data_IF_164213097832
#
_entry.id   IF_164213097832
#
_cell.length_a   1.000
_cell.length_b   1.000
_cell.length_c   1.000
_cell.angle_alpha   90.00
_cell.angle_beta   90.00
_cell.angle_gamma   90.00
#
_symmetry.space_group_name_H-M   'P 1'
#
loop_
_entity.id
_entity.type
_entity.pdbx_description
1 polymer ?
#
# COMPACT_ATOMS: atom_id res chain seq x y z
N UNK A 1 -40.95 -17.92 -29.95
CA UNK A 1 -40.12 -16.66 -30.45
C UNK A 1 -39.02 -16.76 -28.64
N UNK A 2 -38.27 -17.92 -28.42
CA UNK A 2 -37.68 -18.06 -27.17
C UNK A 2 -36.88 -16.70 -27.38
N UNK A 3 -36.66 -16.23 -26.00
CA UNK A 3 -36.09 -15.18 -25.50
C UNK A 3 -34.85 -15.97 -24.71
N UNK A 4 -33.93 -15.74 -25.31
CA UNK A 4 -32.75 -15.97 -24.79
C UNK A 4 -32.63 -15.09 -23.70
N UNK A 5 -31.98 -14.79 -22.36
CA UNK A 5 -31.83 -14.57 -21.09
C UNK A 5 -30.15 -14.54 -21.65
N UNK A 6 -29.57 -13.84 -21.78
CA UNK A 6 -28.26 -13.17 -22.06
C UNK A 6 -27.98 -13.49 -20.55
N UNK A 7 -27.52 -14.59 -19.96
CA UNK A 7 -26.73 -14.40 -18.86
C UNK A 7 -25.51 -13.38 -18.66
N UNK A 8 -25.48 -12.92 -19.24
CA UNK A 8 -24.02 -11.92 -19.60
C UNK A 8 -23.36 -11.93 -18.00
N UNK A 9 -22.49 -13.15 -18.35
CA UNK A 9 -21.02 -13.26 -16.94
C UNK A 9 -20.51 -11.96 -16.56
N UNK A 10 -20.80 -10.31 -16.19
CA UNK A 10 -20.26 -9.87 -16.23
C UNK A 10 -19.72 -9.82 -14.69
N UNK A 11 -18.57 -10.57 -14.55
CA UNK A 11 -17.59 -10.64 -13.37
C UNK A 11 -17.63 -9.26 -13.12
N UNK A 12 -17.71 -9.54 -11.29
CA UNK A 12 -17.61 -7.91 -9.95
C UNK A 12 -15.89 -7.82 -9.78
N UNK A 13 -16.34 -5.86 -10.54
CA UNK A 13 -15.20 -5.01 -9.82
C UNK A 13 -15.44 -5.00 -8.63
N UNK A 14 -15.02 -5.33 -7.99
CA UNK A 14 -14.84 -5.04 -6.60
C UNK A 14 -14.44 -4.10 -6.29
N UNK A 15 -13.58 -2.92 -6.96
CA UNK A 15 -12.73 -1.80 -6.93
C UNK A 15 -14.01 -0.70 -6.97
N UNK A 16 -15.15 -0.86 -7.63
CA UNK A 16 -15.92 -0.26 -8.10
C UNK A 16 -17.10 0.08 -6.91
N UNK A 17 -18.04 0.98 -6.26
CA UNK A 17 -18.47 0.74 -4.89
C UNK A 17 -18.75 1.56 -4.30
N UNK A 18 -19.01 1.78 -2.70
CA UNK A 18 -19.08 2.79 -2.20
C UNK A 18 -18.57 2.23 -0.55
N UNK A 19 -18.56 3.34 0.22
CA UNK A 19 -18.01 3.31 1.65
C UNK A 19 -19.66 3.14 2.57
N UNK A 20 -19.92 2.18 3.41
CA UNK A 20 -20.90 1.81 3.97
C UNK A 20 -20.46 1.96 5.38
N UNK A 21 -21.25 2.25 6.18
CA UNK A 21 -20.86 1.46 7.63
C UNK A 21 -20.97 0.41 8.15
N UNK A 22 -20.56 -0.11 9.56
CA UNK A 22 -20.21 -1.58 9.34
C UNK A 22 -19.71 -1.42 11.35
N UNK A 23 -20.76 -1.66 12.07
CA UNK A 23 -20.33 -2.02 13.23
C UNK A 23 -19.78 -2.96 14.18
N UNK A 24 -19.48 -4.23 13.50
CA UNK A 24 -18.25 -5.38 13.17
C UNK A 24 -17.18 -5.05 13.35
N UNK A 25 -16.48 -4.01 12.92
CA UNK A 25 -15.28 -3.27 12.44
C UNK A 25 -15.12 -2.59 13.74
N UNK A 26 -13.22 -2.61 13.98
CA UNK A 26 -12.49 -3.03 12.83
C UNK A 26 -12.26 -5.16 12.96
N UNK A 27 -11.71 -5.26 12.50
CA UNK A 27 -11.66 -7.12 12.52
C UNK A 27 -10.37 -7.04 13.63
N UNK A 28 -9.47 -6.37 14.02
CA UNK A 28 -8.85 -6.29 14.97
C UNK A 28 -8.89 -5.07 15.66
N UNK A 29 -8.61 -4.99 17.23
CA UNK A 29 -8.19 -3.57 18.25
C UNK A 29 -6.56 -3.63 17.82
N UNK A 30 -5.73 -2.41 17.87
CA UNK A 30 -4.88 -1.76 17.77
C UNK A 30 -3.93 -2.76 19.12
N UNK A 31 -4.23 -2.53 20.14
CA UNK A 31 -4.11 -3.08 20.94
C UNK A 31 -3.62 -4.44 20.82
N UNK A 32 -4.60 -5.72 19.79
CA UNK A 32 -4.36 -6.72 19.89
C UNK A 32 -3.00 -7.27 18.95
N UNK A 33 -2.53 -6.54 17.81
CA UNK A 33 -1.33 -6.27 17.20
C UNK A 33 -0.09 -5.66 17.88
N UNK A 34 0.58 -6.48 17.80
CA UNK A 34 2.32 -6.02 19.07
C UNK A 34 2.70 -6.21 17.88
N UNK A 35 2.79 -5.91 16.42
CA UNK A 35 3.49 -5.94 15.11
C UNK A 35 3.32 -4.18 14.40
N UNK A 36 2.04 -3.86 14.93
CA UNK A 36 1.90 -2.53 14.33
C UNK A 36 2.78 -0.99 15.40
N UNK A 37 3.75 -0.61 13.88
CA UNK A 37 4.87 0.51 14.63
C UNK A 37 3.84 1.56 15.27
N UNK A 38 5.04 2.61 15.67
CA UNK A 38 4.30 3.21 16.74
C UNK A 38 3.84 4.45 16.08
N UNK A 39 4.15 4.63 14.74
CA UNK A 39 3.79 5.73 13.39
C UNK A 39 2.50 5.27 12.69
N UNK A 40 1.64 4.38 13.49
CA UNK A 40 0.34 3.74 12.95
C UNK A 40 -0.59 3.52 13.81
N UNK A 41 -0.01 3.67 14.78
CA UNK A 41 -1.35 2.99 16.40
C UNK A 41 -1.25 4.62 16.87
N UNK A 42 -2.48 5.09 15.99
CA UNK A 42 -2.81 6.34 16.22
C UNK A 42 -4.01 6.25 17.45
N UNK A 43 -4.28 5.26 18.38
CA UNK A 43 -5.30 5.20 19.90
C UNK A 43 -4.05 5.20 20.92
N UNK A 44 -3.32 4.58 20.76
CA UNK A 44 -2.00 4.63 21.70
C UNK A 44 -1.50 5.63 21.43
N UNK A 45 -1.44 6.51 20.30
CA UNK A 45 -1.07 8.21 20.48
C UNK A 45 -2.31 9.42 20.67
N UNK A 46 -3.52 9.02 21.15
CA UNK A 46 -4.25 9.67 21.72
C UNK A 46 -5.27 10.43 20.99
N UNK A 47 -5.44 9.79 19.59
CA UNK A 47 -6.81 9.73 19.04
C UNK A 47 -8.19 9.51 19.25
N UNK A 48 -8.77 10.47 20.00
CA UNK A 48 -9.90 10.26 20.77
C UNK A 48 -11.01 9.55 19.46
N UNK A 49 -11.41 10.05 18.26
CA UNK A 49 -12.23 9.61 17.28
C UNK A 49 -11.97 8.32 16.57
N UNK A 50 -12.81 7.30 17.08
CA UNK A 50 -12.86 5.48 16.00
C UNK A 50 -13.73 6.08 14.93
N UNK A 51 -14.33 7.10 14.67
CA UNK A 51 -15.71 6.95 13.84
C UNK A 51 -14.96 6.38 12.64
N UNK A 52 -13.57 6.70 12.09
CA UNK A 52 -12.69 6.01 10.91
C UNK A 52 -12.65 4.55 10.51
N UNK A 53 -12.55 3.65 12.00
CA UNK A 53 -13.01 2.67 11.96
C UNK A 53 -13.95 1.66 11.75
N UNK A 54 -15.22 2.09 11.63
CA UNK A 54 -16.29 1.73 11.20
C UNK A 54 -17.13 1.93 10.01
N UNK A 55 -15.89 1.77 8.91
CA UNK A 55 -16.59 1.53 7.62
C UNK A 55 -15.74 0.47 6.39
N UNK A 56 -16.86 -0.02 5.96
CA UNK A 56 -16.51 -1.31 4.62
C UNK A 56 -16.87 -0.71 3.46
N UNK A 57 -15.66 -1.10 2.40
CA UNK A 57 -16.24 -1.09 1.30
C UNK A 57 -17.31 -2.36 0.85
N UNK A 58 -18.26 -1.43 -0.11
CA UNK A 58 -19.04 -2.52 -0.63
C UNK A 58 -19.02 -2.19 -2.33
N UNK A 59 -18.72 -3.27 -2.75
CA UNK A 59 -18.88 -2.96 -4.43
C UNK A 59 -19.85 -2.54 -4.70
N UNK A 60 -20.31 -2.41 -5.79
CA UNK A 60 -21.90 -1.90 -6.45
C UNK A 60 -22.62 -3.13 -7.17
N UNK A 61 -21.92 -4.01 -7.57
CA UNK A 61 -22.28 -5.55 -8.09
C UNK A 61 -22.39 -6.89 -7.77
N UNK A 62 -21.27 -6.73 -6.02
CA UNK A 62 -21.06 -7.87 -5.44
C UNK A 62 -20.55 -7.64 -3.80
N UNK A 63 -20.77 -8.63 -3.21
CA UNK A 63 -20.07 -8.58 -1.90
C UNK A 63 -18.74 -8.79 -1.28
N UNK A 64 -17.84 -8.05 -0.88
CA UNK A 64 -17.01 -8.80 -0.92
C UNK A 64 -16.78 -10.07 0.28
N UNK A 65 -16.12 -10.95 0.03
CA UNK A 65 -15.95 -11.86 1.40
C UNK A 65 -15.54 -11.80 2.19
N UNK A 66 -15.76 -11.68 3.87
CA UNK A 66 -15.11 -11.40 4.74
C UNK A 66 -14.16 -12.32 4.36
N UNK A 67 -13.45 -11.68 5.24
CA UNK A 67 -11.80 -11.55 5.42
C UNK A 67 -11.57 -13.41 6.45
N UNK A 68 -10.70 -14.49 5.91
CA UNK A 68 -10.93 -15.58 6.75
C UNK A 68 -9.06 -15.74 6.80
N UNK A 69 -8.78 -15.52 8.07
CA UNK A 69 -7.33 -15.25 8.04
C UNK A 69 -6.71 -17.53 8.50
N UNK A 70 -7.67 -17.89 8.66
CA UNK A 70 -7.30 -19.73 8.57
C UNK A 70 -7.42 -20.11 6.78
N UNK A 71 -8.12 -19.58 6.01
CA UNK A 71 -8.49 -19.64 4.74
C UNK A 71 -6.98 -19.06 3.89
N UNK A 72 -6.36 -17.83 4.26
CA UNK A 72 -5.23 -17.12 3.98
C UNK A 72 -4.07 -18.11 4.50
N UNK A 73 -3.88 -18.35 5.64
CA UNK A 73 -2.46 -19.17 5.94
C UNK A 73 -2.58 -20.08 5.51
N UNK A 74 -3.67 -21.13 5.35
CA UNK A 74 -3.45 -22.13 4.42
C UNK A 74 -3.11 -22.12 2.72
N UNK A 75 -3.92 -21.12 2.34
CA UNK A 75 -3.49 -20.78 1.16
C UNK A 75 -1.73 -20.44 0.99
N UNK A 76 -1.21 -19.95 1.97
CA UNK A 76 -0.01 -19.55 2.16
C UNK A 76 1.05 -20.96 3.03
N UNK A 77 0.38 -22.08 3.24
CA UNK A 77 1.11 -23.13 3.49
C UNK A 77 2.29 -23.68 2.72
N UNK A 78 3.59 -23.81 3.32
CA UNK A 78 4.55 -23.42 3.04
C UNK A 78 5.03 -22.58 0.99
N UNK A 79 4.87 -21.22 1.72
CA UNK A 79 4.41 -20.57 0.20
C UNK A 79 5.51 -19.12 1.22
N UNK A 80 6.14 -18.00 0.25
CA UNK A 80 6.43 -16.95 0.37
C UNK A 80 5.26 -15.98 -0.08
N UNK A 81 4.96 -15.01 0.47
CA UNK A 81 4.23 -13.64 -0.47
C UNK A 81 5.34 -12.72 0.51
N UNK A 82 5.16 -11.88 -0.47
CA UNK A 82 6.19 -10.77 -0.59
C UNK A 82 5.36 -9.15 -0.85
N UNK A 83 5.66 -8.42 0.06
CA UNK A 83 5.10 -7.35 -0.56
C UNK A 83 6.02 -6.09 -1.01
N UNK A 84 6.63 -5.23 -1.64
CA UNK A 84 7.43 -4.67 -2.35
C UNK A 84 7.60 -3.12 -2.66
N UNK A 85 8.35 -2.50 -1.95
CA UNK A 85 7.81 -1.15 -2.15
C UNK A 85 7.94 0.20 -1.19
N UNK A 86 7.32 0.99 -1.02
CA UNK A 86 7.47 1.69 -0.36
C UNK A 86 7.07 1.72 0.92
N UNK A 87 6.86 3.01 2.32
CA UNK A 87 6.42 2.98 3.71
C UNK A 87 4.53 2.91 3.13
N UNK A 88 4.35 2.89 2.48
CA UNK A 88 2.31 2.60 1.88
C UNK A 88 2.64 1.03 1.78
N UNK A 89 3.17 0.67 0.98
CA UNK A 89 3.18 -0.87 1.09
C UNK A 89 3.34 -1.97 2.36
N UNK A 90 4.70 -0.91 3.11
CA UNK A 90 4.69 -1.30 4.41
C UNK A 90 3.49 -1.81 5.41
N UNK A 91 2.95 -0.19 5.00
CA UNK A 91 1.12 -0.17 6.09
C UNK A 91 0.71 -1.70 5.70
N UNK A 92 0.56 -1.68 4.56
CA UNK A 92 -0.15 -2.81 3.66
C UNK A 92 -0.53 -4.43 4.12
N UNK A 93 1.50 -4.85 4.32
CA UNK A 93 2.13 -5.73 4.82
C UNK A 93 1.39 -5.93 6.16
N UNK A 94 2.08 -4.88 7.11
CA UNK A 94 1.24 -4.68 8.37
C UNK A 94 -0.06 -5.06 8.92
N UNK A 95 -0.57 -4.56 8.28
CA UNK A 95 -2.15 -4.50 8.68
C UNK A 95 -2.48 -6.50 7.73
N UNK A 96 -2.21 -6.80 7.08
CA UNK A 96 -2.16 -7.97 6.88
C UNK A 96 -1.55 -9.11 8.09
N UNK A 97 -0.66 -9.06 8.59
CA UNK A 97 0.53 -9.66 9.92
C UNK A 97 -1.52 -9.90 10.64
N UNK A 98 -1.48 -8.04 11.07
CA UNK A 98 -2.59 -8.04 12.11
C UNK A 98 -3.87 -8.64 12.19
N UNK A 99 -4.58 -8.95 10.94
CA UNK A 99 -5.41 -9.94 10.18
C UNK A 99 -5.21 -11.26 10.59
N UNK A 100 -3.89 -11.04 10.23
CA UNK A 100 -3.76 -12.83 10.14
C UNK A 100 -3.47 -13.57 11.39
N UNK A 101 -2.55 -13.03 12.52
CA UNK A 101 -1.49 -13.34 13.88
C UNK A 101 -3.01 -13.23 14.85
N UNK A 102 -3.70 -13.29 14.72
CA UNK A 102 -5.44 -13.19 15.72
C UNK A 102 -5.78 -15.19 15.60
N UNK A 103 -5.16 -15.52 14.33
CA UNK A 103 -5.92 -16.95 13.68
C UNK A 103 -4.12 -17.97 14.77
N UNK A 104 -3.12 -17.11 15.17
CA UNK A 104 -2.12 -18.23 15.58
C UNK A 104 -1.98 -17.06 17.04
N UNK A 105 -3.15 -17.75 18.00
CA UNK A 105 -3.04 -17.82 19.19
C UNK A 105 -1.81 -17.45 20.10
N UNK A 106 -1.25 -19.19 19.73
CA UNK A 106 0.33 -19.00 20.73
C UNK A 106 1.58 -18.35 19.91
N UNK A 107 2.19 -17.87 20.56
CA UNK A 107 3.32 -16.81 20.29
C UNK A 107 4.60 -17.23 19.76
N UNK A 108 4.99 -18.82 20.40
CA UNK A 108 6.00 -19.01 20.04
C UNK A 108 5.76 -20.06 18.29
N UNK A 109 4.65 -20.24 17.71
CA UNK A 109 4.37 -20.38 16.28
C UNK A 109 3.78 -19.49 15.25
N UNK A 110 4.35 -18.12 16.09
CA UNK A 110 5.24 -17.00 15.03
C UNK A 110 6.19 -16.76 15.65
N UNK A 111 7.00 -15.86 14.47
CA UNK A 111 8.41 -15.01 14.73
C UNK A 111 8.05 -13.62 14.01
N UNK A 112 8.69 -12.92 13.79
CA UNK A 112 9.02 -11.39 13.71
C UNK A 112 10.79 -10.98 13.33
N UNK A 113 10.64 -10.78 12.20
CA UNK A 113 12.70 -10.93 12.14
C UNK A 113 12.54 -9.82 11.13
N UNK A 114 13.66 -9.31 11.25
CA UNK A 114 14.13 -7.46 11.01
C UNK A 114 15.93 -7.74 10.39
N UNK A 115 15.55 -8.01 8.42
CA UNK A 115 16.98 -8.41 7.89
C UNK A 115 17.58 -7.22 7.03
N UNK A 116 18.54 -6.78 7.20
CA UNK A 116 18.64 -5.36 6.31
C UNK A 116 17.23 -4.97 5.91
N UNK A 117 16.74 -5.15 4.39
CA UNK A 117 15.55 -4.61 3.71
C UNK A 117 14.58 -4.88 4.37
N UNK A 118 15.06 -6.04 4.75
CA UNK A 118 13.04 -7.48 5.41
C UNK A 118 12.80 -6.93 6.21
N UNK A 119 11.02 -7.72 6.39
CA UNK A 119 10.43 -7.27 7.61
C UNK A 119 10.01 -8.60 7.45
N UNK A 120 9.88 -10.26 8.00
CA UNK A 120 9.74 -11.23 7.97
C UNK A 120 9.21 -11.77 9.02
N UNK A 121 7.78 -11.62 8.45
CA UNK A 121 6.65 -12.92 9.72
C UNK A 121 6.60 -13.99 9.13
N UNK A 122 6.81 -14.92 9.83
CA UNK A 122 6.79 -16.38 9.75
C UNK A 122 5.67 -16.99 10.24
N UNK A 123 4.85 -17.99 10.28
CA UNK A 123 3.98 -18.66 10.80
C UNK A 123 4.34 -20.19 10.71
N UNK A 124 5.26 -20.39 11.97
CA UNK A 124 5.30 -21.66 11.90
C UNK A 124 4.69 -23.22 11.72
N UNK A 125 3.72 -23.35 11.90
CA UNK A 125 2.67 -24.90 11.46
C UNK A 125 2.31 -24.31 10.26
N UNK A 126 2.24 -23.31 9.75
CA UNK A 126 1.68 -23.36 8.47
C UNK A 126 3.00 -23.71 7.78
N UNK A 127 4.60 -23.08 7.84
CA UNK A 127 5.60 -22.84 7.22
C UNK A 127 5.62 -22.19 6.13
N UNK A 128 4.59 -20.61 6.36
CA UNK A 128 4.36 -19.38 5.57
C UNK A 128 4.89 -18.89 6.36
N UNK A 129 5.54 -17.78 5.17
CA UNK A 129 6.27 -16.29 4.94
C UNK A 129 5.58 -15.60 4.32
N UNK A 130 5.13 -14.41 5.32
CA UNK A 130 4.92 -13.15 4.87
C UNK A 130 5.97 -12.13 5.07
N UNK A 131 6.50 -11.50 3.60
CA UNK A 131 7.77 -10.65 4.02
C UNK A 131 7.41 -9.31 3.09
N UNK A 132 8.11 -8.07 3.79
CA UNK A 132 8.45 -7.10 3.36
C UNK A 132 9.23 -6.83 2.91
N UNK A 133 9.64 -6.00 1.70
CA UNK A 133 10.97 -5.99 1.35
C UNK A 133 11.33 -4.35 1.19
N UNK A 134 11.95 -3.41 1.04
CA UNK A 134 12.22 -2.24 0.73
C UNK A 134 13.00 -1.84 -0.31
N UNK A 135 11.93 -1.66 -1.10
CA UNK A 135 12.64 -0.81 -2.32
C UNK A 135 11.48 0.20 -2.87
N UNK A 136 11.51 1.52 -2.75
CA UNK A 136 10.19 2.36 -2.47
C UNK A 136 10.82 3.47 -4.14
N UNK A 137 11.53 3.22 -4.55
CA UNK A 137 11.82 3.42 -6.13
C UNK A 137 11.65 2.29 -7.01
N UNK A 138 11.72 0.59 -6.38
CA UNK A 138 12.15 -0.37 -7.27
C UNK A 138 12.94 -0.83 -7.78
N UNK A 139 13.50 0.29 -8.13
CA UNK A 139 15.07 0.34 -8.78
C UNK A 139 16.32 0.56 -7.68
N UNK A 140 17.11 0.56 -7.90
CA UNK A 140 18.41 1.29 -6.98
C UNK A 140 18.55 2.82 -6.72
N UNK A 141 18.43 2.70 -5.61
CA UNK A 141 18.01 4.33 -5.34
C UNK A 141 19.21 4.69 -4.00
N UNK A 142 19.64 6.14 -3.44
CA UNK A 142 19.92 6.41 -2.54
C UNK A 142 19.32 6.41 -1.33
N UNK A 143 17.90 5.85 -1.74
CA UNK A 143 17.27 5.99 -0.43
C UNK A 143 16.84 4.03 -0.19
N UNK A 144 17.57 3.35 -0.64
CA UNK A 144 17.34 1.94 -0.20
C UNK A 144 17.74 1.32 1.21
N UNK A 145 18.32 2.60 2.11
CA UNK A 145 18.25 2.20 3.51
C UNK A 145 16.88 2.57 4.33
N UNK A 146 16.30 1.68 4.80
CA UNK A 146 15.17 1.53 5.30
C UNK A 146 15.15 2.19 6.80
N UNK A 147 16.16 2.87 6.71
CA UNK A 147 16.66 3.62 8.52
C UNK A 147 17.24 5.06 7.97
N UNK A 148 18.42 4.73 6.85
CA UNK A 148 19.16 6.12 6.60
C UNK A 148 18.59 6.67 5.30
N UNK A 149 17.46 6.85 4.91
CA UNK A 149 16.87 7.60 3.83
C UNK A 149 16.26 8.45 3.63
N UNK A 150 16.07 9.74 4.31
CA UNK A 150 16.01 10.59 3.95
C UNK A 150 17.53 11.73 4.03
N UNK A 151 16.89 11.67 2.66
CA UNK A 151 18.15 13.08 1.31
C UNK A 151 17.42 13.75 1.03
N UNK A 152 18.20 14.82 0.76
CA UNK A 152 17.77 15.82 -0.09
C UNK A 152 17.17 15.97 -1.56
N UNK A 153 18.14 14.83 -2.49
CA UNK A 153 17.86 14.41 -3.68
C UNK A 153 17.53 12.84 -3.32
N UNK A 154 16.88 12.78 -4.54
CA UNK A 154 16.66 11.16 -5.00
C UNK A 154 16.66 10.95 -6.12
N UNK A 155 17.95 10.06 -5.99
CA UNK A 155 18.46 8.92 -7.16
C UNK A 155 18.26 8.20 -7.36
N UNK A 156 18.02 7.80 -8.70
CA UNK A 156 17.79 6.44 -8.83
C UNK A 156 18.28 5.83 -10.06
N UNK A 157 18.86 4.44 -10.07
CA UNK A 157 19.80 3.88 -10.87
C UNK A 157 18.40 3.35 -12.57
N UNK A 158 19.17 3.56 -13.75
CA UNK A 158 18.44 2.92 -14.47
C UNK A 158 19.15 1.41 -14.63
N UNK A 159 18.17 0.45 -14.97
CA UNK A 159 18.37 -0.78 -15.55
C UNK A 159 19.02 -1.81 -14.24
N UNK A 160 18.69 -1.12 -13.10
CA UNK A 160 19.20 -1.62 -11.80
C UNK A 160 18.77 -2.30 -11.08
N UNK A 161 16.60 -2.86 -11.61
CA UNK A 161 16.07 -3.56 -10.82
C UNK A 161 16.54 -5.11 -10.66
N UNK A 162 17.26 -5.37 -11.29
CA UNK A 162 18.07 -6.80 -10.46
C UNK A 162 18.88 -7.28 -9.75
N UNK A 163 19.20 -5.74 -9.12
CA UNK A 163 19.57 -5.73 -7.94
C UNK A 163 19.10 -5.84 -6.36
N UNK A 164 17.54 -5.24 -6.55
CA UNK A 164 16.59 -5.62 -5.84
C UNK A 164 15.99 -6.96 -6.18
N UNK A 165 15.37 -7.10 -7.58
CA UNK A 165 14.85 -8.15 -8.07
C UNK A 165 15.42 -9.47 -7.72
N UNK A 166 16.70 -9.80 -7.16
CA UNK A 166 17.46 -11.14 -7.05
C UNK A 166 16.97 -11.67 -6.06
N UNK A 167 16.35 -10.72 -4.91
CA UNK A 167 15.20 -10.89 -3.59
C UNK A 167 14.04 -11.36 -3.60
N UNK A 168 13.47 -10.96 -4.85
CA UNK A 168 11.96 -11.25 -5.05
C UNK A 168 11.44 -12.26 -6.01
N UNK A 169 12.56 -13.00 -6.37
CA UNK A 169 12.98 -14.41 -6.99
C UNK A 169 12.09 -15.80 -6.05
N UNK A 170 11.26 -16.57 -6.48
CA UNK A 170 10.78 -17.39 -5.61
C UNK A 170 9.38 -17.41 -4.86
N UNK A 171 9.37 -16.00 -4.99
CA UNK A 171 8.00 -15.63 -3.85
C UNK A 171 6.50 -16.49 -4.73
N UNK A 172 5.59 -17.22 -4.53
CA UNK A 172 4.60 -17.51 -4.98
C UNK A 172 3.63 -16.40 -5.05
N UNK A 173 3.89 -15.49 -4.53
CA UNK A 173 2.29 -13.98 -4.27
C UNK A 173 3.67 -12.79 -4.02
N UNK A 174 3.16 -12.08 -5.03
CA UNK A 174 4.59 -10.32 -5.18
C UNK A 174 3.13 -9.19 -4.98
N UNK A 175 3.62 -8.66 -4.35
CA UNK A 175 2.38 -7.47 -3.94
C UNK A 175 3.44 -6.23 -4.42
N UNK A 176 3.58 -5.47 -5.46
CA UNK A 176 4.05 -4.34 -5.60
C UNK A 176 3.47 -3.08 -5.50
N UNK A 177 4.30 -2.16 -4.68
CA UNK A 177 3.48 -0.56 -5.11
C UNK A 177 4.69 0.58 -5.04
N UNK A 178 4.68 1.67 -5.83
CA UNK A 178 5.68 2.83 -5.91
C UNK A 178 5.17 4.35 -5.90
N UNK A 179 4.91 5.13 -4.91
CA UNK A 179 4.65 6.20 -5.50
C UNK A 179 4.65 7.15 -4.68
N UNK A 180 4.53 7.26 -3.23
CA UNK A 180 4.65 8.52 -2.15
C UNK A 180 5.85 9.36 -2.48
N UNK A 181 7.02 8.75 -2.97
CA UNK A 181 8.23 9.13 -2.84
C UNK A 181 8.56 9.83 -4.36
N UNK A 182 8.02 9.47 -5.11
CA UNK A 182 8.07 10.36 -6.57
C UNK A 182 7.34 11.66 -6.35
N UNK A 183 6.17 11.46 -5.89
CA UNK A 183 5.20 12.89 -5.25
C UNK A 183 5.43 13.94 -4.52
N UNK A 184 6.75 13.45 -3.44
CA UNK A 184 7.30 14.57 -2.33
C UNK A 184 7.97 15.98 -3.20
N UNK A 185 7.80 15.85 -4.17
CA UNK A 185 8.60 16.73 -4.76
C UNK A 185 10.15 17.25 -4.84
N UNK A 186 10.53 16.42 -4.69
CA UNK A 186 12.51 15.94 -4.45
C UNK A 186 12.26 15.81 -6.21
N UNK A 187 13.53 16.33 -6.84
CA UNK A 187 13.83 15.93 -8.19
C UNK A 187 14.72 14.57 -7.82
N UNK A 188 13.64 13.76 -9.35
CA UNK A 188 14.26 12.34 -9.64
C UNK A 188 15.75 12.34 -10.40
N UNK A 189 16.71 12.12 -10.08
CA UNK A 189 17.90 11.92 -10.47
C UNK A 189 18.18 10.90 -11.13
N UNK A 190 18.81 10.52 -12.28
CA UNK A 190 18.65 9.89 -13.13
C UNK A 190 20.07 9.39 -13.73
N UNK A 191 20.59 8.39 -13.48
CA UNK A 191 21.99 7.88 -13.73
C UNK A 191 22.04 6.83 -14.78
N UNK A 192 22.61 7.53 -16.29
CA UNK A 192 22.80 6.50 -16.65
C UNK A 192 23.75 5.37 -16.83
N UNK A 193 23.95 3.75 -17.39
CA UNK A 193 24.36 3.18 -16.57
C UNK A 193 26.53 3.37 -16.83
N UNK A 194 26.77 4.16 -17.15
CA UNK A 194 28.38 4.52 -17.35
C UNK A 194 28.55 5.62 -17.23
N UNK A 195 28.01 7.02 -16.89
CA UNK A 195 28.81 8.12 -16.56
C UNK A 195 28.24 8.51 -15.78
N UNK A 196 29.21 9.29 -14.90
CA UNK A 196 28.33 10.05 -13.75
C UNK A 196 27.68 11.29 -13.79
N UNK A 197 27.09 11.51 -15.18
CA UNK A 197 25.87 12.39 -15.77
C UNK A 197 24.96 12.11 -14.60
N UNK A 198 24.16 12.88 -14.33
CA UNK A 198 23.13 12.97 -13.28
C UNK A 198 21.98 13.66 -13.98
N UNK A 199 21.30 13.72 -14.18
CA UNK A 199 20.11 14.43 -15.38
C UNK A 199 18.87 14.30 -14.63
N UNK A 200 18.60 15.31 -14.58
CA UNK A 200 16.84 16.06 -14.26
C UNK A 200 15.84 15.37 -15.34
N UNK A 201 15.30 14.44 -15.05
CA UNK A 201 14.16 14.41 -15.91
C UNK A 201 12.85 14.42 -15.36
N UNK A 202 11.75 14.67 -16.05
CA UNK A 202 10.15 14.97 -15.47
C UNK A 202 9.71 13.53 -15.27
N UNK A 203 9.14 13.75 -13.70
CA UNK A 203 8.70 12.76 -12.57
C UNK A 203 7.78 11.59 -13.57
N UNK A 204 6.48 11.45 -14.23
CA UNK A 204 6.20 10.56 -14.88
C UNK A 204 7.32 10.19 -15.86
N UNK A 205 7.87 10.51 -16.41
CA UNK A 205 9.02 9.59 -17.35
C UNK A 205 10.02 8.65 -16.76
N UNK A 206 10.90 9.13 -15.36
CA UNK A 206 11.68 8.33 -14.06
C UNK A 206 10.24 7.33 -14.01
N UNK A 207 9.45 7.70 -13.58
CA UNK A 207 8.04 6.77 -13.32
C UNK A 207 8.22 5.35 -14.39
N UNK A 208 7.82 6.03 -15.28
CA UNK A 208 7.72 5.07 -16.56
C UNK A 208 9.00 4.00 -16.56
N UNK A 209 9.87 4.22 -16.64
CA UNK A 209 11.11 4.21 -16.74
C UNK A 209 11.59 2.86 -15.35
N UNK A 210 11.10 3.28 -14.40
CA UNK A 210 10.65 2.22 -13.51
C UNK A 210 9.76 1.09 -13.68
N UNK A 211 8.40 1.49 -13.92
CA UNK A 211 7.72 0.22 -14.53
C UNK A 211 7.86 -0.08 -15.82
N UNK A 212 8.99 0.01 -16.48
CA UNK A 212 9.40 -0.76 -17.78
C UNK A 212 10.12 -1.69 -17.40
N UNK A 213 11.16 -1.18 -16.93
CA UNK A 213 12.29 -1.99 -15.91
C UNK A 213 11.82 -3.09 -14.64
N UNK A 214 10.31 -2.66 -14.58
CA UNK A 214 9.58 -3.42 -13.20
C UNK A 214 9.00 -4.73 -14.13
N UNK A 215 8.59 -4.29 -15.35
CA UNK A 215 7.96 -5.40 -16.49
C UNK A 215 8.92 -6.28 -16.63
N UNK A 216 10.24 -5.58 -17.31
CA UNK A 216 10.50 -6.65 -17.68
C UNK A 216 11.43 -7.47 -16.94
N UNK A 217 11.87 -7.10 -15.58
CA UNK A 217 12.07 -8.08 -14.46
C UNK A 217 10.89 -8.99 -14.12
N UNK A 218 9.65 -8.63 -14.44
CA UNK A 218 8.73 -9.94 -14.23
C UNK A 218 8.39 -11.15 -15.44
N UNK A 219 8.34 -10.64 -16.83
CA UNK A 219 8.82 -11.23 -17.58
C UNK A 219 9.98 -12.07 -17.53
N UNK A 220 11.14 -11.66 -17.16
CA UNK A 220 12.34 -12.58 -17.61
C UNK A 220 12.36 -13.58 -16.40
N UNK A 221 11.36 -13.48 -15.01
CA UNK A 221 11.74 -13.95 -13.48
C UNK A 221 10.84 -14.35 -13.29
N UNK A 222 9.52 -13.99 -13.42
CA UNK A 222 8.15 -14.95 -12.67
C UNK A 222 7.35 -16.23 -13.67
N UNK A 223 7.57 -17.05 -12.72
CA UNK A 223 6.80 -18.39 -13.81
C UNK A 223 5.21 -18.08 -13.43
N UNK A 224 4.63 -17.54 -14.45
CA UNK A 224 2.56 -17.63 -14.24
C UNK A 224 1.85 -18.22 -13.58
N UNK A 225 2.31 -19.78 -13.40
CA UNK A 225 2.07 -20.74 -13.47
C UNK A 225 2.00 -20.86 -11.97
N UNK A 226 3.16 -20.73 -11.06
CA UNK A 226 3.84 -20.59 -10.12
C UNK A 226 3.36 -19.56 -9.30
N UNK A 227 3.35 -17.99 -9.39
CA UNK A 227 4.02 -16.93 -8.68
C UNK A 227 3.12 -15.74 -9.82
N UNK A 228 1.97 -15.31 -8.09
CA UNK A 228 0.93 -14.41 -8.83
C UNK A 228 1.55 -12.89 -7.97
N UNK A 229 1.43 -11.86 -9.76
CA UNK A 229 1.53 -10.92 -9.63
C UNK A 229 0.70 -9.99 -9.21
N UNK A 230 0.98 -8.89 -8.07
CA UNK A 230 -0.06 -7.80 -8.01
C UNK A 230 0.75 -6.37 -7.95
N UNK A 231 -0.10 -5.39 -8.36
CA UNK A 231 0.38 -3.95 -7.84
C UNK A 231 -0.81 -3.12 -7.72
N UNK A 232 -0.70 -2.82 -6.54
CA UNK A 232 -1.54 -1.78 -5.60
C UNK A 232 -1.71 -0.56 -5.83
N UNK A 233 -2.40 -0.13 -6.38
CA UNK A 233 -2.34 1.11 -7.36
C UNK A 233 -2.07 2.00 -5.92
N UNK A 234 -2.01 4.04 -6.44
CA UNK A 234 -1.66 4.84 -5.72
C UNK A 234 -2.22 5.04 -4.33
N UNK A 235 -1.91 5.14 -3.40
CA UNK A 235 -2.27 5.63 -2.37
C UNK A 235 -2.12 6.84 -2.04
N UNK A 236 -3.51 7.85 -2.28
CA UNK A 236 -3.60 9.41 -2.11
C UNK A 236 -3.28 10.10 -0.95
N UNK A 237 -2.76 11.33 -1.42
CA UNK A 237 -2.79 11.88 0.05
C UNK A 237 -3.70 13.01 0.49
N UNK A 238 -3.56 13.64 1.28
CA UNK A 238 -4.74 14.59 2.26
C UNK A 238 -4.09 16.07 2.80
N UNK A 239 -2.87 16.09 1.97
CA UNK A 239 -1.77 17.32 2.43
C UNK A 239 -2.64 19.09 2.65
N UNK A 240 -4.01 18.99 1.19
CA UNK A 240 -4.36 20.48 1.38
C UNK A 240 -5.95 20.11 1.01
N UNK A 241 -6.58 20.63 2.04
CA UNK A 241 -8.27 20.45 1.92
C UNK A 241 -8.56 21.85 0.86
N UNK A 242 -7.48 22.55 0.43
CA UNK A 242 -8.67 23.25 -0.72
C UNK A 242 -9.32 21.96 -1.88
N UNK A 243 -8.88 21.09 -2.31
CA UNK A 243 -8.96 19.86 -3.31
C UNK A 243 -10.81 19.29 -2.45
N UNK A 244 -11.14 19.65 -1.69
CA UNK A 244 -12.24 19.03 -0.90
C UNK A 244 -12.96 19.95 -0.42
N UNK A 245 -13.13 20.91 -0.02
CA UNK A 245 -13.86 21.90 1.10
C UNK A 245 -13.06 23.41 0.23
N UNK A 246 -12.00 23.75 -0.36
CA UNK A 246 -11.83 25.43 -0.41
C UNK A 246 -10.89 25.79 0.84
N UNK A 247 -10.46 25.01 1.81
CA UNK A 247 -9.70 25.64 2.70
C UNK A 247 -7.75 25.30 1.91
N UNK A 248 -7.28 26.46 1.28
CA UNK A 248 -5.91 26.82 1.76
C UNK A 248 -5.39 26.66 2.73
N UNK A 249 -5.54 26.89 4.01
CA UNK A 249 -4.45 26.95 4.84
C UNK A 249 -4.96 25.55 6.15
N UNK A 250 -5.19 24.76 5.02
CA UNK A 250 -6.20 23.13 5.89
C UNK A 250 -5.45 21.74 5.11
N UNK A 251 -5.36 20.98 5.83
CA UNK A 251 -4.98 19.17 5.43
C UNK A 251 -5.85 18.29 6.40
N UNK A 252 -5.65 17.66 6.22
CA UNK A 252 -6.29 16.38 7.06
C UNK A 252 -6.41 16.37 8.57
N UNK A 253 -5.56 17.27 9.40
CA UNK A 253 -5.91 17.54 10.78
C UNK A 253 -7.65 17.75 11.05
N UNK A 254 -8.27 17.14 12.19
CA UNK A 254 -8.82 17.46 12.31
C UNK A 254 -10.26 17.17 11.22
N UNK A 255 -10.01 16.41 10.46
CA UNK A 255 -10.90 15.68 9.41
C UNK A 255 -11.48 14.37 9.91
N UNK A 256 -12.38 14.14 10.66
CA UNK A 256 -13.52 13.32 11.21
C UNK A 256 -14.42 12.46 10.02
N UNK A 257 -14.52 13.01 8.92
CA UNK A 257 -15.79 12.66 7.93
C UNK A 257 -14.83 12.10 6.54
N UNK A 258 -15.63 11.58 5.75
CA UNK A 258 -15.16 11.22 4.33
C UNK A 258 -15.42 12.48 3.56
N UNK A 259 -14.82 12.36 2.02
CA UNK A 259 -15.15 13.26 1.44
C UNK A 259 -16.40 12.94 0.68
N UNK A 260 -17.52 13.60 0.30
CA UNK A 260 -18.97 13.03 -0.21
C UNK A 260 -18.78 13.03 -1.51
N UNK A 261 -17.88 13.97 -2.40
CA UNK A 261 -18.15 13.90 -3.96
C UNK A 261 -17.08 12.37 -4.52
N UNK A 262 -18.11 11.64 -5.07
CA UNK A 262 -17.24 10.57 -5.31
C UNK A 262 -16.32 10.51 -6.77
N UNK A 263 -16.42 11.69 -7.41
CA UNK A 263 -15.79 11.98 -8.13
C UNK A 263 -14.27 12.31 -7.85
N UNK A 264 -14.11 12.54 -6.37
CA UNK A 264 -12.65 13.14 -5.82
C UNK A 264 -11.72 12.07 -6.50
N UNK A 265 -10.45 12.68 -7.04
CA UNK A 265 -9.17 11.70 -7.02
C UNK A 265 -8.10 12.61 -6.48
N UNK A 266 -7.72 11.64 -5.60
CA UNK A 266 -6.35 12.23 -4.61
C UNK A 266 -4.90 11.66 -4.87
N UNK A 267 -4.93 11.30 -6.64
CA UNK A 267 -3.73 10.68 -7.00
C UNK A 267 -3.47 11.78 -8.47
N UNK A 268 -2.02 11.01 -8.45
CA UNK A 268 -1.68 11.73 -9.55
C UNK A 268 -1.32 10.92 -11.28
N UNK A 269 -2.82 11.46 -12.39
CA UNK A 269 -3.02 10.60 -13.22
C UNK A 269 -2.11 10.39 -13.94
N UNK A 270 -0.85 10.96 -14.03
CA UNK A 270 0.07 10.84 -15.05
C UNK A 270 0.69 9.66 -14.68
N UNK A 271 0.79 9.44 -13.23
CA UNK A 271 1.62 7.79 -12.70
C UNK A 271 0.79 6.88 -12.84
N UNK A 272 -0.46 6.91 -12.58
CA UNK A 272 -1.41 6.01 -12.94
C UNK A 272 -1.83 5.57 -14.18
N UNK A 273 -1.25 6.19 -15.01
CA UNK A 273 -0.97 6.54 -16.37
C UNK A 273 -0.13 5.12 -16.88
N UNK A 274 0.91 5.64 -16.69
CA UNK A 274 2.44 4.86 -17.15
C UNK A 274 2.28 3.79 -15.78
N UNK A 275 2.01 3.81 -15.07
CA UNK A 275 1.83 2.47 -14.24
C UNK A 275 0.88 1.34 -14.97
N UNK A 276 -0.83 1.51 -15.46
CA UNK A 276 -1.22 1.07 -16.00
C UNK A 276 -1.00 0.35 -17.11
N UNK A 277 -0.16 1.55 -18.35
CA UNK A 277 -0.18 1.36 -19.76
C UNK A 277 1.40 0.60 -19.65
N UNK A 278 2.24 0.21 -18.84
CA UNK A 278 3.63 0.06 -18.87
C UNK A 278 3.08 -1.80 -18.51
N UNK A 279 2.64 -1.72 -16.99
CA UNK A 279 2.18 -2.88 -16.50
C UNK A 279 1.44 -3.61 -17.34
N UNK A 280 0.19 -3.43 -18.13
CA UNK A 280 -0.29 -3.94 -19.03
C UNK A 280 0.13 -4.74 -20.10
N UNK A 281 1.34 -4.35 -20.48
CA UNK A 281 2.43 -5.20 -21.27
C UNK A 281 3.21 -6.23 -21.29
N UNK A 282 3.11 -6.45 -19.56
CA UNK A 282 3.57 -7.77 -19.27
C UNK A 282 3.45 -9.21 -19.91
N UNK A 283 3.79 -10.01 -20.27
CA UNK A 283 3.43 -11.55 -21.06
C UNK A 283 2.46 -12.13 -19.56
N UNK A 284 3.00 -12.17 -18.43
CA UNK A 284 2.82 -12.23 -17.21
C UNK A 284 1.45 -11.97 -16.32
N UNK A 285 0.66 -11.82 -16.18
CA UNK A 285 -0.63 -11.42 -15.74
C UNK A 285 -0.38 -10.61 -14.17
N UNK A 286 -0.33 -9.11 -14.48
CA UNK A 286 -0.24 -8.26 -13.21
C UNK A 286 -1.70 -7.84 -12.90
N UNK A 287 -2.18 -8.30 -11.90
CA UNK A 287 -3.43 -7.93 -11.24
C UNK A 287 -3.03 -6.35 -10.51
N UNK A 288 -4.00 -5.79 -10.64
CA UNK A 288 -4.23 -4.02 -10.41
C UNK A 288 -5.20 -4.13 -8.88
N UNK A 289 -4.19 -4.21 -7.75
CA UNK A 289 -5.52 -3.71 -6.60
C UNK A 289 -5.64 -2.08 -6.77
N UNK A 290 -6.62 -1.75 -7.41
CA UNK A 290 -7.42 -0.82 -7.69
C UNK A 290 -7.67 0.14 -6.53
N UNK A 291 -6.75 0.59 -5.74
CA UNK A 291 -6.96 0.90 -4.06
C UNK A 291 -7.60 2.87 -4.14
N UNK A 292 -7.21 3.47 -5.33
CA UNK A 292 -7.05 5.06 -5.37
C UNK A 292 -8.30 5.88 -5.07
N UNK A 293 -9.38 4.88 -5.72
CA UNK A 293 -10.46 5.62 -5.53
C UNK A 293 -11.19 5.46 -4.54
N UNK A 294 -11.15 4.52 -4.05
CA UNK A 294 -11.87 4.21 -2.23
C UNK A 294 -11.02 4.73 -1.60
N UNK A 295 -9.75 4.92 -1.49
CA UNK A 295 -9.00 5.76 -0.59
C UNK A 295 -8.84 7.25 -0.83
N UNK A 296 -9.14 7.71 -1.96
CA UNK A 296 -9.45 9.28 -1.80
C UNK A 296 -10.60 9.57 -1.14
N UNK A 297 -11.65 9.22 -0.91
CA UNK A 297 -12.42 9.65 -0.04
C UNK A 297 -12.32 10.00 1.47
N UNK A 298 -11.01 9.08 1.95
CA UNK A 298 -10.99 8.45 3.36
C UNK A 298 -9.68 9.38 4.32
N UNK A 299 -10.32 10.59 3.95
CA UNK A 299 -9.60 11.89 4.42
C UNK A 299 -9.53 11.61 6.22
N UNK A 300 -10.33 11.27 6.32
CA UNK A 300 -10.51 10.89 7.54
C UNK A 300 -9.46 9.63 8.20
N UNK A 301 -9.14 8.94 7.79
CA UNK A 301 -8.40 7.47 8.04
C UNK A 301 -6.65 7.77 8.01
N UNK A 302 -6.13 9.06 7.90
CA UNK A 302 -5.12 9.48 8.30
C UNK A 302 -4.20 9.28 9.63
N UNK A 303 -2.85 9.15 9.79
CA UNK A 303 -2.36 9.42 11.07
C UNK A 303 -2.45 10.81 11.58
N UNK A 304 -2.47 11.71 10.83
CA UNK A 304 -2.66 12.55 11.37
C UNK A 304 -1.25 13.29 12.32
N UNK A 305 -1.57 14.07 13.41
CA UNK A 305 -1.06 14.03 14.48
C UNK A 305 -0.12 12.85 15.41
N UNK A 306 -2.00 11.74 15.45
CA UNK A 306 -1.67 10.58 16.22
C UNK A 306 -0.38 9.58 15.95
N UNK A 307 0.80 9.83 16.22
CA UNK A 307 1.91 8.93 15.66
C UNK A 307 2.89 9.13 16.65
N UNK A 308 3.99 8.03 16.54
CA UNK A 308 5.42 8.72 17.12
C UNK A 308 5.77 9.80 16.16
N UNK A 309 5.99 10.85 16.82
CA UNK A 309 7.08 11.61 15.92
C UNK A 309 8.47 11.45 16.12
N UNK A 310 9.09 11.92 14.89
CA UNK A 310 10.41 11.15 14.73
C UNK A 310 11.54 12.34 15.28
N UNK A 311 11.43 12.88 15.53
CA UNK A 311 12.29 14.11 16.81
C UNK A 311 11.01 14.99 17.40
N UNK A 312 11.63 15.58 18.30
CA UNK A 312 10.95 16.35 19.12
C UNK A 312 10.21 17.57 18.93
N UNK A 313 8.94 17.97 18.67
CA UNK A 313 8.40 18.90 18.32
C UNK A 313 8.82 20.19 18.94
N UNK A 314 8.95 21.37 17.65
CA UNK A 314 9.29 22.63 18.42
C UNK A 314 7.83 23.25 19.14
N UNK A 315 8.13 24.40 20.04
CA UNK A 315 6.72 25.02 20.38
C UNK A 315 6.34 25.27 19.27
N UNK A 316 6.60 26.26 18.41
CA UNK A 316 5.64 26.44 17.05
C UNK A 316 4.94 25.39 16.54
N UNK A 317 5.66 23.94 16.33
CA UNK A 317 4.68 22.92 15.94
C UNK A 317 4.13 22.55 16.93
N UNK A 318 4.03 22.32 17.93
CA UNK A 318 2.79 22.13 19.11
C UNK A 318 1.12 22.95 19.34
N UNK A 319 1.98 24.40 18.85
CA UNK A 319 1.05 25.82 19.00
C UNK A 319 0.09 25.74 17.74
N UNK A 320 1.27 25.01 16.20
CA UNK A 320 0.03 24.53 15.19
C UNK A 320 0.36 23.25 14.66
N UNK A 321 -0.84 22.36 15.62
CA UNK A 321 -0.98 20.89 14.89
C UNK A 321 -0.63 20.75 13.80
N UNK A 322 -1.63 21.67 12.52
CA UNK A 322 -1.36 21.32 11.22
C UNK A 322 0.06 21.07 10.34
N UNK A 323 0.89 22.44 11.18
CA UNK A 323 2.52 21.77 10.57
C UNK A 323 3.11 20.20 10.66
N UNK A 324 2.48 19.96 11.86
CA UNK A 324 3.24 18.64 11.59
C UNK A 324 2.20 16.99 10.97
N UNK A 325 1.11 17.23 10.99
CA UNK A 325 0.28 16.50 10.61
C UNK A 325 0.73 15.51 9.43
N UNK A 326 1.22 14.21 9.36
CA UNK A 326 1.06 13.39 8.38
C UNK A 326 -0.49 12.51 8.13
N UNK A 327 -0.23 13.99 6.56
CA UNK A 327 -1.49 13.51 5.59
C UNK A 327 -1.49 12.25 4.76
N UNK A 328 -0.17 10.91 5.05
CA UNK A 328 0.07 10.71 3.97
C UNK A 328 -0.11 8.86 4.55
N UNK A 329 0.20 8.30 5.63
CA UNK A 329 0.23 6.83 6.27
C UNK A 329 -0.90 7.63 7.16
N UNK A 330 -1.65 6.23 7.51
CA UNK A 330 -2.86 5.59 7.74
C UNK A 330 -2.69 4.79 8.73
N UNK A 331 -3.62 5.23 9.96
CA UNK A 331 -3.93 4.80 11.08
C UNK A 331 -4.11 2.99 10.54
N UNK A 332 -3.70 2.05 11.92
CA UNK A 332 -4.06 0.83 11.69
C UNK A 332 -4.75 0.25 13.21
N UNK A 333 -5.39 -0.27 13.38
CA UNK A 333 -6.60 -0.91 12.09
C UNK A 333 -7.36 0.32 11.66
N UNK A 334 -7.59 0.28 9.82
CA UNK A 334 -8.07 1.15 9.18
C UNK A 334 -7.82 0.83 7.72
N UNK A 335 -7.85 1.96 7.49
CA UNK A 335 -8.15 2.00 5.15
C UNK A 335 -7.15 0.49 4.81
N UNK A 336 -6.41 0.28 5.64
CA UNK A 336 -5.60 -0.21 4.63
C UNK A 336 -5.59 -2.39 4.85
N UNK A 337 -6.92 -2.26 6.31
CA UNK A 337 -7.50 -3.51 5.95
C UNK A 337 -8.00 -3.79 4.88
N UNK A 338 -8.59 -3.04 4.08
CA UNK A 338 -9.54 -2.76 2.92
C UNK A 338 -8.96 -3.13 1.74
N UNK A 339 -7.38 -2.76 2.24
CA UNK A 339 -6.77 -3.55 0.78
C UNK A 339 -6.13 -4.71 1.11
N UNK A 340 -6.40 -5.30 2.20
CA UNK A 340 -5.93 -6.67 2.30
C UNK A 340 -7.21 -7.19 1.79
N UNK A 341 -8.78 -6.68 2.05
CA UNK A 341 -10.01 -7.62 1.87
C UNK A 341 -9.92 -7.22 0.34
N UNK A 342 -9.51 -6.79 -0.29
CA UNK A 342 -9.56 -7.02 -1.56
C UNK A 342 -8.55 -7.51 -2.40
N UNK A 343 -7.32 -7.54 -1.95
CA UNK A 343 -6.61 -8.73 -2.31
C UNK A 343 -6.74 -10.49 -2.32
N UNK A 344 -7.32 -10.12 -1.21
CA UNK A 344 -8.12 -11.67 -0.40
C UNK A 344 -8.82 -12.12 -1.14
N UNK A 345 -9.95 -10.94 -1.69
CA UNK A 345 -10.68 -11.55 -2.77
C UNK A 345 -10.40 -11.53 -3.74
N UNK A 346 -8.88 -10.97 -4.36
CA UNK A 346 -8.29 -11.19 -5.65
C UNK A 346 -7.94 -12.60 -5.54
N UNK A 347 -7.17 -13.02 -4.46
CA UNK A 347 -6.36 -14.03 -4.29
C UNK A 347 -7.45 -15.63 -4.26
N UNK A 348 -8.74 -15.57 -3.88
CA UNK A 348 -9.44 -16.55 -3.69
C UNK A 348 -10.91 -16.59 -4.88
N UNK A 349 -11.26 -15.41 -4.37
CA UNK A 349 -12.19 -15.40 -6.38
C UNK A 349 -12.24 -14.23 -7.23
N UNK A 350 -11.59 -14.93 -7.84
CA UNK A 350 -10.53 -13.50 -8.78
C UNK A 350 -11.71 -13.22 -9.54
#
# INVERSE_FOLDING_TARGET
KIKNSNNNNSGCDVFSGRWVRDYTRPLYEEWECPYIKPQLTCQAHGRPEMDYLYWRWQPNACSIPSFNATLMLEALRGKRMMFVGDSLNRGQYTSLICLLQRAIPDQHAKTMEYIESFQIFTAKDYNARIEFYWAPFLLESNADNPSKHRVSDRIIRNGSVDKHGQYWKEADILVFNSYIWWISGLSVLYVHSQITNIVKIPMADAYRIAMKSLVKWIDKNVDPTRTRVFFATMSPTHQWSYKWHGDWKGNCYNETTMIQDPNHFGAEISLMRAATEELNKSTVPVTFLNITQLSSSRKDAHTSIYKKQWGRLTKEQLANPKSYADCIHWCLPGLQDIWNELLFSKLFYP
#
